data_IF_355356886764
#
_entry.id   IF_355356886764
#
_cell.length_a   1.000
_cell.length_b   1.000
_cell.length_c   1.000
_cell.angle_alpha   90.00
_cell.angle_beta   90.00
_cell.angle_gamma   90.00
#
_symmetry.space_group_name_H-M   'P 1'
#
loop_
_entity.id
_entity.type
_entity.pdbx_description
1 polymer ?
#
# COMPACT_ATOMS: atom_id res chain seq x y z
N UNK A 1 -24.28 34.76 17.67
CA UNK A 1 -23.04 34.77 18.25
C UNK A 1 -23.27 34.17 19.32
N UNK A 2 -23.65 33.24 19.70
CA UNK A 2 -23.15 32.13 20.84
C UNK A 2 -23.02 30.89 20.69
N UNK A 3 -21.55 30.42 20.53
CA UNK A 3 -21.44 28.77 20.77
C UNK A 3 -19.52 28.65 20.99
N UNK A 4 -19.22 29.68 21.43
CA UNK A 4 -17.77 29.83 21.96
C UNK A 4 -17.47 28.67 22.91
N UNK A 5 -17.53 26.87 22.26
CA UNK A 5 -16.90 26.61 22.90
C UNK A 5 -16.97 24.75 22.50
N UNK A 6 -16.16 24.95 21.14
CA UNK A 6 -15.97 23.59 20.85
C UNK A 6 -14.62 23.97 20.67
N UNK A 7 -14.25 24.32 22.20
CA UNK A 7 -12.62 23.31 22.27
C UNK A 7 -12.68 22.01 22.47
N UNK A 8 -11.70 21.49 21.65
CA UNK A 8 -10.87 20.40 21.51
C UNK A 8 -11.76 18.77 21.77
N UNK A 9 -12.01 18.12 21.12
CA UNK A 9 -12.32 16.32 22.31
C UNK A 9 -11.22 16.49 22.02
N UNK A 10 -10.30 16.52 23.38
CA UNK A 10 -9.06 15.87 23.66
C UNK A 10 -9.37 14.30 23.54
N UNK A 11 -9.07 13.46 22.40
CA UNK A 11 -9.27 11.99 22.60
C UNK A 11 -8.24 11.61 23.24
N UNK A 12 -7.58 12.70 24.01
CA UNK A 12 -6.91 11.63 25.78
C UNK A 12 -7.69 10.28 25.70
N UNK A 13 -8.18 9.19 25.23
CA UNK A 13 -8.27 7.96 25.23
C UNK A 13 -7.40 7.49 26.19
N UNK A 14 -7.25 7.74 27.23
CA UNK A 14 -6.65 6.89 28.60
C UNK A 14 -8.19 6.30 28.93
N UNK A 15 -8.09 5.47 28.02
CA UNK A 15 -9.07 4.01 28.46
C UNK A 15 -8.32 3.09 29.51
N UNK A 16 -8.42 2.51 30.11
CA UNK A 16 -7.64 0.97 30.79
C UNK A 16 -7.32 0.51 29.40
N UNK A 17 -7.63 0.43 28.99
CA UNK A 17 -7.64 -0.88 27.79
C UNK A 17 -6.21 -0.55 27.00
N UNK A 18 -5.53 0.77 27.08
CA UNK A 18 -4.62 1.52 26.45
C UNK A 18 -2.88 0.97 26.90
N UNK A 19 -3.35 0.28 28.08
CA UNK A 19 -2.35 -0.30 28.73
C UNK A 19 -2.16 -2.08 27.77
N UNK A 20 -3.34 -2.51 27.82
CA UNK A 20 -3.39 -3.61 26.85
C UNK A 20 -3.19 -4.00 25.77
N UNK A 21 -3.63 -2.70 24.97
CA UNK A 21 -3.51 -2.44 23.51
C UNK A 21 -2.06 -1.96 23.31
N UNK A 22 -0.94 -1.49 24.30
CA UNK A 22 0.54 -0.82 24.10
C UNK A 22 1.08 -2.21 24.65
N UNK A 23 0.89 -2.72 25.30
CA UNK A 23 1.39 -3.94 25.39
C UNK A 23 1.36 -4.96 24.36
N UNK A 24 0.16 -4.82 23.69
CA UNK A 24 -0.18 -6.20 22.51
C UNK A 24 0.75 -5.11 21.30
N UNK A 25 0.54 -4.44 21.00
CA UNK A 25 1.56 -3.21 19.88
C UNK A 25 2.89 -3.95 20.21
N UNK A 26 3.57 -3.35 21.78
CA UNK A 26 4.77 -3.69 21.26
C UNK A 26 5.54 -4.98 21.63
N UNK A 27 4.51 -5.71 21.83
CA UNK A 27 4.50 -7.44 21.40
C UNK A 27 4.90 -7.76 19.89
N UNK A 28 3.71 -7.36 19.42
CA UNK A 28 4.11 -7.46 17.91
C UNK A 28 4.56 -6.92 17.26
N UNK A 29 4.97 -5.35 17.76
CA UNK A 29 6.66 -4.96 16.96
C UNK A 29 7.97 -6.04 17.76
N UNK A 30 8.04 -6.46 18.73
CA UNK A 30 9.08 -7.31 19.46
C UNK A 30 9.15 -8.37 18.64
N UNK A 31 8.26 -8.52 17.93
CA UNK A 31 8.23 -10.64 17.11
C UNK A 31 8.97 -9.85 15.49
N UNK A 32 8.18 -8.68 14.87
CA UNK A 32 8.48 -8.20 13.68
C UNK A 32 9.68 -7.63 13.39
N UNK A 33 10.51 -7.26 14.80
CA UNK A 33 11.88 -6.74 15.14
C UNK A 33 12.28 -8.01 15.20
N UNK A 34 12.20 -9.12 15.47
CA UNK A 34 13.05 -9.91 15.95
C UNK A 34 13.16 -11.18 14.76
N UNK A 35 11.83 -10.86 13.78
CA UNK A 35 12.01 -11.66 12.24
C UNK A 35 12.82 -10.85 11.59
N UNK A 36 12.86 -9.19 11.37
CA UNK A 36 13.49 -8.72 10.22
C UNK A 36 14.90 -8.98 10.76
N UNK A 37 15.44 -8.92 12.11
CA UNK A 37 17.10 -9.33 12.50
C UNK A 37 17.29 -10.34 12.14
N UNK A 38 16.43 -11.48 12.18
CA UNK A 38 16.85 -13.17 12.55
C UNK A 38 16.95 -13.63 11.03
N UNK A 39 16.07 -12.98 9.85
CA UNK A 39 15.63 -13.32 8.20
C UNK A 39 17.29 -13.27 7.86
N UNK A 40 17.54 -14.03 6.97
CA UNK A 40 18.92 -13.99 6.18
C UNK A 40 18.49 -13.64 4.94
N UNK A 41 18.94 -12.26 4.74
CA UNK A 41 18.37 -11.39 3.45
C UNK A 41 19.23 -12.15 2.18
N UNK A 42 18.76 -12.01 1.66
CA UNK A 42 19.61 -12.77 0.25
C UNK A 42 19.86 -11.18 -0.23
N UNK A 43 21.01 -10.74 -0.34
CA UNK A 43 22.11 -9.64 -0.96
C UNK A 43 22.76 -10.31 -1.44
N UNK A 44 22.24 -10.05 -3.25
CA UNK A 44 22.97 -10.67 -4.05
C UNK A 44 23.87 -9.20 -4.83
N UNK A 45 25.25 -9.42 -5.48
CA UNK A 45 26.33 -8.73 -5.96
C UNK A 45 25.05 -7.60 -7.07
N UNK A 46 25.25 -6.04 -6.57
CA UNK A 46 24.88 -5.24 -7.16
C UNK A 46 25.27 -4.83 -8.57
N UNK A 47 25.16 -5.95 -9.57
CA UNK A 47 25.22 -5.49 -11.25
C UNK A 47 24.65 -4.20 -11.54
N UNK A 48 26.03 -3.15 -11.98
CA UNK A 48 25.40 -2.33 -12.31
C UNK A 48 24.45 -2.32 -13.75
N UNK A 49 23.06 -2.96 -14.11
CA UNK A 49 21.88 -2.82 -15.14
C UNK A 49 22.07 -1.74 -16.26
N UNK A 50 23.04 -1.53 -16.98
CA UNK A 50 22.63 -0.18 -18.48
C UNK A 50 21.56 -0.27 -18.85
N UNK A 51 20.55 -1.05 -18.74
CA UNK A 51 19.28 -1.23 -19.66
C UNK A 51 18.27 -1.46 -19.23
N UNK A 52 17.65 -1.68 -18.10
CA UNK A 52 16.65 -1.98 -17.43
C UNK A 52 14.99 -2.23 -18.18
N UNK A 53 14.83 -1.01 -18.99
CA UNK A 53 14.03 -0.98 -19.70
C UNK A 53 13.28 -2.22 -20.92
N UNK A 54 15.03 -2.26 -21.73
CA UNK A 54 14.76 -3.37 -22.58
C UNK A 54 14.10 -4.89 -21.96
N UNK A 55 14.95 -5.12 -20.67
CA UNK A 55 14.63 -6.64 -20.10
C UNK A 55 13.15 -6.40 -19.36
N UNK A 56 12.96 -5.33 -18.73
CA UNK A 56 11.28 -5.30 -18.27
C UNK A 56 10.51 -5.58 -19.54
N UNK A 57 10.59 -4.65 -20.87
CA UNK A 57 9.91 -5.09 -21.70
C UNK A 57 9.82 -6.54 -22.40
N UNK A 58 11.13 -6.85 -22.82
CA UNK A 58 11.15 -8.26 -22.84
C UNK A 58 10.66 -9.14 -21.34
N UNK A 59 10.60 -9.28 -20.71
CA UNK A 59 9.69 -9.82 -19.66
C UNK A 59 7.87 -9.82 -19.49
N UNK A 60 7.63 -8.32 -19.84
CA UNK A 60 6.19 -8.49 -20.11
C UNK A 60 5.43 -8.81 -21.54
N UNK A 61 6.75 -9.06 -22.53
CA UNK A 61 6.31 -9.86 -23.85
C UNK A 61 6.53 -10.87 -23.82
N UNK A 62 7.00 -11.53 -23.05
CA UNK A 62 6.92 -13.06 -23.01
C UNK A 62 6.55 -13.98 -21.89
N UNK A 63 7.29 -13.75 -20.22
CA UNK A 63 7.04 -14.18 -19.36
C UNK A 63 5.52 -14.13 -18.70
N UNK A 64 5.50 -12.91 -18.66
CA UNK A 64 3.84 -12.03 -18.50
C UNK A 64 3.15 -11.17 -19.05
N UNK A 65 3.04 -11.84 -20.41
CA UNK A 65 2.02 -11.53 -21.52
C UNK A 65 0.85 -11.66 -21.02
N UNK A 66 0.10 -12.44 -20.54
CA UNK A 66 -1.11 -12.97 -19.73
C UNK A 66 -1.76 -11.42 -18.86
N UNK A 67 -0.79 -11.31 -17.60
CA UNK A 67 -0.90 -10.53 -16.68
C UNK A 67 -1.02 -9.20 -17.17
N UNK A 68 -0.30 -8.94 -18.20
CA UNK A 68 -0.06 -7.72 -18.62
C UNK A 68 -1.39 -7.59 -19.98
N UNK A 69 -1.90 -8.60 -20.12
CA UNK A 69 -3.61 -8.32 -20.99
C UNK A 69 -4.51 -8.03 -19.97
N UNK A 70 -4.43 -8.88 -18.81
CA UNK A 70 -5.42 -8.36 -17.81
C UNK A 70 -5.13 -6.97 -17.56
N UNK A 71 -4.66 -6.63 -16.86
CA UNK A 71 -4.10 -4.92 -16.42
C UNK A 71 -4.65 -4.26 -17.76
N UNK A 72 -4.59 -4.53 -18.94
CA UNK A 72 -4.93 -3.47 -20.02
C UNK A 72 -6.61 -3.35 -20.43
N UNK A 73 -7.26 -4.64 -20.12
CA UNK A 73 -8.34 -4.81 -20.15
C UNK A 73 -9.11 -4.28 -18.81
N UNK A 74 -8.41 -4.63 -17.42
CA UNK A 74 -8.82 -3.69 -16.64
C UNK A 74 -8.72 -2.29 -16.60
N UNK A 75 -7.91 -1.70 -17.54
CA UNK A 75 -7.74 -0.32 -17.13
C UNK A 75 -8.53 0.50 -18.33
N UNK A 76 -9.13 -0.84 -19.38
CA UNK A 76 -10.16 -0.27 -20.57
C UNK A 76 -11.34 -0.26 -20.07
N UNK A 77 -11.66 -1.19 -18.85
CA UNK A 77 -12.70 -1.10 -18.02
C UNK A 77 -12.85 -0.14 -17.04
N UNK A 78 -12.19 0.28 -16.13
CA UNK A 78 -11.83 1.82 -15.61
C UNK A 78 -11.79 2.50 -16.27
N UNK A 79 -11.63 3.03 -17.41
CA UNK A 79 -11.51 4.06 -18.32
C UNK A 79 -13.46 3.89 -18.72
N UNK A 80 -14.21 3.40 -19.40
CA UNK A 80 -15.36 3.06 -19.51
C UNK A 80 -16.30 3.74 -18.51
N UNK A 81 -15.96 3.00 -17.26
CA UNK A 81 -16.20 3.22 -15.85
C UNK A 81 -16.39 5.09 -15.24
N UNK A 82 -15.43 5.10 -15.76
CA UNK A 82 -15.06 6.43 -15.34
C UNK A 82 -15.74 7.33 -16.42
N UNK A 83 -15.78 7.32 -17.38
CA UNK A 83 -16.60 7.62 -18.70
C UNK A 83 -17.98 7.83 -18.12
N UNK A 84 -18.26 6.61 -18.12
CA UNK A 84 -20.33 6.60 -17.54
C UNK A 84 -20.49 7.55 -16.27
N UNK A 85 -19.05 7.21 -15.26
CA UNK A 85 -19.80 7.52 -14.38
C UNK A 85 -19.86 9.89 -14.28
N UNK A 86 -19.10 9.93 -14.85
CA UNK A 86 -18.58 11.35 -15.32
C UNK A 86 -19.74 12.32 -16.06
N UNK A 87 -20.84 11.24 -16.54
CA UNK A 87 -21.95 11.71 -17.73
C UNK A 87 -23.18 12.37 -16.47
N UNK A 88 -23.17 13.58 -16.77
CA UNK A 88 -23.92 13.92 -16.10
C UNK A 88 -25.66 13.59 -16.52
N UNK A 89 -26.52 13.07 -15.74
CA UNK A 89 -27.65 13.01 -16.13
C UNK A 89 -28.33 14.18 -17.05
N UNK A 90 -28.83 14.31 -18.15
CA UNK A 90 -29.64 15.38 -18.26
C UNK A 90 -31.69 15.59 -17.87
#
# INVERSE_FOLDING_TARGET
MVTNKIDDPEVGSSSRNQIFASSGAIFILSVLLTVIMRTEWKTGEMTSRDETVRDIGHLLMKDFVLPFELVSILLLAALIGAAYLSRKDV
#
